data_IF_703078156397
#
_entry.id   IF_703078156397
#
_cell.length_a   1.000
_cell.length_b   1.000
_cell.length_c   1.000
_cell.angle_alpha   90.00
_cell.angle_beta   90.00
_cell.angle_gamma   90.00
#
_symmetry.space_group_name_H-M   'P 1'
#
loop_
_entity.id
_entity.type
_entity.pdbx_description
1 polymer ?
#
# COMPACT_ATOMS: atom_id res chain seq x y z
N UNK A 1 15.97 62.91 -6.08
CA UNK A 1 15.01 62.70 -6.48
C UNK A 1 15.27 61.22 -7.53
N UNK A 2 14.78 60.25 -7.31
CA UNK A 2 15.08 59.10 -8.26
C UNK A 2 14.21 58.00 -7.80
N UNK A 3 13.26 57.70 -8.27
CA UNK A 3 12.39 56.97 -8.31
C UNK A 3 12.48 55.13 -7.84
N UNK A 4 11.36 54.39 -7.58
CA UNK A 4 11.15 53.25 -7.93
C UNK A 4 11.47 51.35 -6.85
N UNK A 5 10.53 51.13 -6.20
CA UNK A 5 9.34 50.59 -6.67
C UNK A 5 9.43 49.12 -5.82
N UNK A 6 7.93 48.76 -4.98
CA UNK A 6 8.10 47.92 -4.34
C UNK A 6 7.51 46.46 -5.23
N UNK A 7 7.88 45.32 -5.05
CA UNK A 7 7.03 44.43 -5.10
C UNK A 7 7.30 43.16 -4.26
N UNK A 8 6.36 42.85 -3.73
CA UNK A 8 5.85 41.89 -2.65
C UNK A 8 5.74 40.61 -3.10
N UNK A 9 6.30 39.48 -3.22
CA UNK A 9 5.64 38.28 -3.95
C UNK A 9 5.35 37.44 -2.87
N UNK A 10 3.82 37.61 -2.67
CA UNK A 10 3.21 36.36 -1.70
C UNK A 10 2.91 35.37 -2.52
N UNK A 11 4.24 34.35 -2.08
CA UNK A 11 3.71 32.85 -2.26
C UNK A 11 2.66 32.27 -1.93
N UNK A 12 1.50 32.20 -2.22
CA UNK A 12 0.19 31.59 -2.12
C UNK A 12 0.45 29.84 -2.22
N UNK A 13 1.28 29.27 -1.18
CA UNK A 13 0.88 27.50 -1.44
C UNK A 13 -0.37 26.73 -1.27
N UNK A 14 -0.73 26.84 -2.79
CA UNK A 14 -2.04 26.05 -2.05
C UNK A 14 -2.34 24.42 -1.89
N UNK A 15 -2.41 24.58 -0.59
CA UNK A 15 -3.16 22.87 0.23
C UNK A 15 -3.84 22.97 -0.13
N UNK A 16 -3.92 21.72 -1.41
CA UNK A 16 -4.97 21.46 -2.09
C UNK A 16 -5.14 19.96 -1.15
N UNK A 17 -5.63 20.18 0.31
CA UNK A 17 -5.84 19.48 1.03
C UNK A 17 -7.57 18.68 1.01
N UNK A 18 -7.49 17.71 -0.17
CA UNK A 18 -8.74 17.31 -0.31
C UNK A 18 -8.57 15.71 0.34
N UNK A 19 -8.47 16.07 2.26
CA UNK A 19 -8.59 14.60 2.81
C UNK A 19 -9.90 14.63 3.08
N UNK A 20 -11.03 13.37 2.18
CA UNK A 20 -11.95 13.28 2.90
C UNK A 20 -11.59 12.41 3.92
N UNK A 21 -12.10 13.11 5.22
CA UNK A 21 -12.06 11.56 6.55
C UNK A 21 -13.03 10.57 6.56
N UNK A 22 -12.95 9.75 6.15
CA UNK A 22 -13.45 8.32 6.32
C UNK A 22 -12.89 7.56 7.85
N UNK A 23 -13.82 8.00 8.96
CA UNK A 23 -12.69 7.64 10.03
C UNK A 23 -12.66 6.03 10.19
N UNK A 24 -12.73 5.12 9.18
CA UNK A 24 -12.48 3.90 8.80
C UNK A 24 -11.59 3.23 8.30
N UNK A 25 -10.48 4.29 7.97
CA UNK A 25 -9.47 3.80 7.32
C UNK A 25 -8.20 4.15 7.43
N UNK A 26 -7.58 3.13 7.97
CA UNK A 26 -5.95 3.67 8.60
C UNK A 26 -5.58 2.38 7.81
N UNK A 27 -4.00 3.13 7.11
CA UNK A 27 -3.16 2.55 6.57
C UNK A 27 -1.69 2.92 7.11
N UNK A 28 -0.34 2.00 7.19
CA UNK A 28 0.61 2.27 7.89
C UNK A 28 1.50 1.02 7.60
N UNK A 29 2.71 1.45 7.27
CA UNK A 29 4.10 0.86 6.78
C UNK A 29 5.43 0.68 8.21
N UNK A 30 5.72 -0.15 8.21
CA UNK A 30 7.14 -0.53 8.64
C UNK A 30 7.82 -0.79 7.63
N UNK A 31 8.97 -0.18 7.45
CA UNK A 31 10.19 -0.07 6.60
C UNK A 31 11.75 -0.52 7.86
N UNK A 32 11.79 -1.56 8.22
CA UNK A 32 13.22 -1.75 9.28
C UNK A 32 14.05 -2.44 8.34
N UNK A 33 15.43 -2.24 9.01
CA UNK A 33 16.94 -3.54 8.40
C UNK A 33 15.97 -4.91 7.77
N UNK A 34 15.40 -5.58 8.74
CA UNK A 34 14.75 -7.18 8.72
C UNK A 34 13.56 -7.27 7.99
N UNK A 35 12.82 -6.48 8.25
CA UNK A 35 11.33 -6.61 7.72
C UNK A 35 10.73 -5.49 7.20
N UNK A 36 9.70 -5.79 5.94
CA UNK A 36 8.63 -4.25 5.55
C UNK A 36 7.16 -5.12 6.00
N UNK A 37 6.86 -4.04 6.45
CA UNK A 37 5.22 -4.47 6.63
C UNK A 37 4.88 -3.60 6.03
N UNK A 38 3.25 -4.21 5.58
CA UNK A 38 1.95 -2.95 5.65
C UNK A 38 0.55 -3.66 6.46
N UNK A 39 -0.01 -2.39 7.23
CA UNK A 39 -1.56 -2.89 7.81
C UNK A 39 -2.11 -2.40 7.41
N UNK A 40 -3.25 -2.26 6.66
CA UNK A 40 -4.75 -1.57 6.49
C UNK A 40 -5.99 -2.01 6.99
N UNK A 41 -6.86 -0.74 7.92
CA UNK A 41 -8.17 -1.28 8.00
C UNK A 41 -8.86 -0.05 6.77
N UNK A 42 -9.81 -0.78 5.95
CA UNK A 42 -10.43 -0.06 5.52
C UNK A 42 -12.07 -0.21 5.70
N UNK A 43 -12.91 0.45 4.68
CA UNK A 43 -14.61 -0.16 4.95
C UNK A 43 -14.46 -1.48 3.83
N UNK A 44 -15.27 -2.45 4.78
CA UNK A 44 -15.45 -3.88 4.38
C UNK A 44 -15.65 -3.95 2.95
N UNK A 45 -16.73 -2.74 2.48
CA UNK A 45 -16.95 -2.82 0.95
C UNK A 45 -15.72 -2.95 0.15
N UNK A 46 -14.74 -2.15 0.28
CA UNK A 46 -13.38 -1.85 -0.80
C UNK A 46 -12.75 -3.47 -0.43
N UNK A 47 -13.30 -4.44 0.38
CA UNK A 47 -12.21 -6.27 0.28
C UNK A 47 -11.87 -6.54 -0.83
N UNK A 48 -13.10 -6.58 -1.98
CA UNK A 48 -12.83 -7.10 -3.10
C UNK A 48 -12.33 -6.44 -4.31
N UNK A 49 -12.66 -5.04 -4.08
CA UNK A 49 -11.22 -4.49 -4.71
C UNK A 49 -9.78 -4.64 -4.58
N UNK A 50 -9.50 -4.64 -3.23
CA UNK A 50 -8.10 -5.11 -2.48
C UNK A 50 -8.20 -6.34 -3.02
N UNK A 51 -8.98 -7.44 -2.72
CA UNK A 51 -8.15 -8.47 -3.39
C UNK A 51 -8.13 -9.02 -5.18
N UNK A 52 -8.80 -8.26 -6.15
CA UNK A 52 -8.55 -7.54 -7.35
C UNK A 52 -7.21 -7.82 -7.99
N UNK A 53 -7.01 -6.54 -7.08
CA UNK A 53 -5.60 -5.72 -7.00
C UNK A 53 -4.46 -6.81 -7.17
N UNK A 54 -5.05 -7.07 -5.57
CA UNK A 54 -4.01 -8.36 -5.46
C UNK A 54 -3.63 -9.29 -6.49
N UNK A 55 -4.54 -9.91 -6.83
CA UNK A 55 -4.48 -10.93 -8.33
C UNK A 55 -3.97 -10.48 -9.09
N UNK A 56 -4.70 -9.00 -9.24
CA UNK A 56 -3.71 -8.35 -10.75
C UNK A 56 -2.49 -8.22 -10.79
N UNK A 57 -1.98 -7.80 -9.71
CA UNK A 57 -0.55 -7.72 -9.33
C UNK A 57 0.48 -8.79 -9.16
N UNK A 58 0.09 -9.29 -8.41
CA UNK A 58 0.82 -11.17 -8.09
C UNK A 58 0.33 -12.24 -8.00
N UNK A 59 -1.15 -12.27 -7.66
CA UNK A 59 -1.64 -13.26 -8.04
C UNK A 59 -1.78 -14.30 -9.18
N UNK A 60 -2.16 -13.68 -10.03
CA UNK A 60 -2.34 -14.61 -11.70
C UNK A 60 -0.67 -14.39 -12.26
N UNK A 61 0.09 -14.26 -12.26
CA UNK A 61 1.72 -14.69 -12.60
C UNK A 61 2.11 -15.58 -12.38
N UNK A 62 1.58 -15.90 -10.53
CA UNK A 62 2.40 -17.01 -9.15
C UNK A 62 0.87 -18.22 -9.38
N UNK A 63 0.32 -18.69 -10.35
CA UNK A 63 -1.61 -18.98 -9.83
C UNK A 63 -1.62 -19.29 -8.24
N UNK A 64 -2.29 -18.03 -7.62
CA UNK A 64 -2.38 -17.73 -6.45
C UNK A 64 -3.91 -16.94 -7.31
N UNK A 65 -4.42 -17.92 -6.49
CA UNK A 65 -5.71 -16.50 -6.12
C UNK A 65 -6.06 -16.11 -4.56
N UNK A 66 -6.06 -14.57 -4.66
CA UNK A 66 -6.66 -14.29 -3.42
C UNK A 66 -8.26 -13.55 -3.00
N UNK A 67 -8.71 -13.65 -4.01
CA UNK A 67 -10.22 -13.55 -3.88
C UNK A 67 -11.01 -14.41 -3.40
N UNK A 68 -11.95 -14.01 -2.64
CA UNK A 68 -13.25 -14.67 -1.58
C UNK A 68 -12.55 -15.81 -0.64
N UNK A 69 -11.49 -15.47 0.10
CA UNK A 69 -10.92 -16.04 1.24
C UNK A 69 -10.36 -15.21 1.87
N UNK A 70 -10.68 -15.56 3.35
CA UNK A 70 -9.93 -15.06 4.93
C UNK A 70 -8.46 -15.91 4.29
N UNK A 71 -7.47 -15.13 4.77
CA UNK A 71 -5.87 -16.14 4.76
C UNK A 71 -5.42 -15.39 5.99
N UNK A 72 -4.37 -16.60 6.65
CA UNK A 72 -3.94 -16.15 7.85
C UNK A 72 -2.32 -16.90 7.28
N UNK A 73 -1.53 -16.63 6.66
CA UNK A 73 -0.49 -17.94 6.35
C UNK A 73 0.59 -17.20 5.41
N UNK A 74 1.72 -18.32 5.07
CA UNK A 74 2.64 -17.62 4.18
C UNK A 74 2.51 -18.05 3.36
N UNK A 75 2.90 -17.15 2.41
CA UNK A 75 2.57 -17.43 0.68
C UNK A 75 4.33 -17.55 0.34
N UNK A 76 4.30 -18.12 -1.07
CA UNK A 76 5.82 -18.42 -1.66
C UNK A 76 4.98 -18.32 -3.25
N UNK A 77 5.97 -17.10 -3.49
CA UNK A 77 5.42 -16.75 -5.13
C UNK A 77 6.50 -17.84 -6.20
N UNK A 78 6.02 -17.55 -7.19
CA UNK A 78 6.96 -18.93 -7.95
C UNK A 78 8.74 -18.37 -8.36
N UNK A 79 8.91 -16.88 -8.37
CA UNK A 79 10.33 -16.45 -7.71
C UNK A 79 11.07 -16.80 -6.74
N UNK A 80 10.47 -17.48 -5.96
CA UNK A 80 10.64 -17.61 -4.33
C UNK A 80 10.40 -16.80 -3.35
N UNK A 81 9.59 -15.80 -3.74
CA UNK A 81 9.17 -14.41 -2.70
C UNK A 81 8.48 -14.93 -1.93
N UNK A 82 9.08 -15.05 -0.39
CA UNK A 82 8.12 -15.24 0.59
C UNK A 82 7.81 -14.24 1.32
N UNK A 83 6.32 -13.90 2.01
CA UNK A 83 5.80 -13.00 2.70
C UNK A 83 4.67 -13.56 3.28
N UNK A 84 4.42 -13.29 4.49
CA UNK A 84 2.76 -13.84 5.30
C UNK A 84 1.88 -12.63 5.31
N UNK A 85 0.48 -13.48 4.59
CA UNK A 85 -0.25 -12.49 4.67
C UNK A 85 -1.74 -12.77 5.49
N UNK A 86 -2.05 -11.76 6.37
CA UNK A 86 -3.06 -12.11 6.98
C UNK A 86 -4.24 -10.89 6.12
N UNK A 87 -5.15 -11.49 6.42
CA UNK A 87 -7.01 -10.77 5.20
C UNK A 87 -8.09 -10.90 5.55
N UNK A 88 -8.90 -10.81 6.14
CA UNK A 88 -10.23 -10.71 6.21
C UNK A 88 -10.77 -9.00 5.96
N UNK A 89 -12.69 -9.19 5.58
CA UNK A 89 -13.32 -8.37 5.27
C UNK A 89 -12.77 -7.06 6.01
N UNK A 90 -12.36 -5.88 5.44
CA UNK A 90 -11.75 -4.63 5.86
C UNK A 90 -10.35 -4.65 6.75
N UNK A 91 -10.02 -5.37 6.21
CA UNK A 91 -8.61 -5.71 6.41
C UNK A 91 -7.13 -6.44 5.88
N UNK A 92 -6.00 -5.74 5.87
CA UNK A 92 -5.09 -6.46 5.32
C UNK A 92 -3.58 -6.34 5.99
N UNK A 93 -2.95 -6.99 6.11
CA UNK A 93 -1.93 -7.10 6.77
C UNK A 93 -0.57 -7.83 6.36
N UNK A 94 0.35 -7.27 5.58
CA UNK A 94 0.88 -7.92 4.96
C UNK A 94 2.89 -7.88 5.25
N UNK A 95 3.68 -9.12 5.81
CA UNK A 95 5.04 -9.20 6.54
C UNK A 95 5.91 -9.62 5.00
N UNK A 96 6.98 -8.64 5.09
CA UNK A 96 8.11 -9.57 4.12
C UNK A 96 9.63 -9.29 4.96
N UNK A 97 10.11 -10.70 5.21
CA UNK A 97 11.55 -10.76 5.75
C UNK A 97 12.55 -10.62 4.50
N UNK A 98 13.17 -9.28 4.83
CA UNK A 98 14.20 -8.92 4.15
C UNK A 98 15.57 -9.62 3.68
N UNK A 99 15.96 -10.33 5.32
CA UNK A 99 17.38 -11.37 5.14
C UNK A 99 16.75 -12.80 4.39
N UNK A 100 15.37 -12.75 4.53
CA UNK A 100 15.36 -14.68 3.35
C UNK A 100 14.74 -13.84 2.12
N UNK A 101 14.86 -12.88 1.69
CA UNK A 101 14.26 -12.30 0.02
C UNK A 101 15.48 -11.54 -0.37
N UNK A 102 15.06 -11.30 -1.66
CA UNK A 102 15.62 -10.70 -2.39
C UNK A 102 15.30 -9.33 -2.21
N UNK A 103 16.26 -8.35 -2.71
CA UNK A 103 15.99 -6.57 -3.13
C UNK A 103 14.69 -6.55 -4.03
N UNK A 104 14.75 -7.68 -4.78
CA UNK A 104 13.61 -7.50 -5.86
C UNK A 104 12.48 -8.12 -5.59
N UNK A 105 12.33 -9.02 -4.41
CA UNK A 105 11.09 -9.32 -3.79
C UNK A 105 11.11 -8.64 -2.87
N UNK A 106 11.51 -7.70 -2.05
CA UNK A 106 11.15 -6.49 -1.49
C UNK A 106 10.39 -5.56 -2.60
N UNK A 107 11.22 -4.96 -2.99
CA UNK A 107 10.24 -3.72 -3.94
C UNK A 107 9.03 -4.13 -4.69
N UNK A 108 8.68 -5.29 -5.28
CA UNK A 108 8.15 -5.89 -6.07
C UNK A 108 6.76 -6.19 -5.35
N UNK A 109 7.03 -6.44 -3.52
CA UNK A 109 6.05 -6.26 -2.31
C UNK A 109 5.73 -4.73 -2.17
N UNK A 110 6.50 -3.99 -2.12
CA UNK A 110 6.37 -2.51 -1.48
C UNK A 110 5.51 -1.58 -2.60
N UNK A 111 5.96 -1.97 -3.90
CA UNK A 111 5.29 -1.26 -4.99
C UNK A 111 3.92 -1.74 -4.78
N UNK A 112 3.44 -2.86 -4.83
CA UNK A 112 2.21 -3.59 -4.77
C UNK A 112 1.39 -2.94 -3.72
N UNK A 113 2.10 -2.71 -2.35
CA UNK A 113 1.82 -2.25 -1.07
C UNK A 113 1.01 -0.70 -1.40
N UNK A 114 1.79 -0.05 -1.62
CA UNK A 114 2.10 1.54 -2.35
C UNK A 114 0.89 1.67 -2.89
N UNK A 115 0.19 0.86 -3.95
CA UNK A 115 -0.40 0.74 -5.16
C UNK A 115 -1.95 0.36 -4.59
N UNK A 116 -1.87 -0.27 -3.57
CA UNK A 116 -3.05 -1.38 -2.62
C UNK A 116 -3.94 0.38 -2.44
N UNK A 117 -2.75 1.52 -2.00
CA UNK A 117 -3.34 2.59 -0.99
C UNK A 117 -4.28 3.60 -2.21
N UNK A 118 -4.03 3.30 -3.15
CA UNK A 118 -4.96 4.15 -3.96
C UNK A 118 -6.46 2.96 -4.15
N UNK A 119 -6.57 1.99 -4.11
CA UNK A 119 -7.39 0.67 -4.38
C UNK A 119 -8.74 1.03 -3.14
N UNK A 120 -7.52 1.29 -1.59
CA UNK A 120 -8.08 1.52 -0.46
C UNK A 120 -9.14 3.17 0.08
N UNK A 121 -8.51 4.08 -0.73
CA UNK A 121 -8.83 5.17 -0.87
C UNK A 121 -9.83 6.14 -1.97
N UNK A 122 -9.58 5.17 -2.88
CA UNK A 122 -11.07 5.08 -4.17
C UNK A 122 -12.48 5.12 -3.73
#
# INVERSE_FOLDING_TARGET
MKKRNGLFYALAALLISCGHHNGDTDISYKDQDQYYQMNARFNENRTRAVEHYMNSTIGKKNNISFVNMESNAAFTLDDGTKFHLKKYPGHIEIELDKTTNTKQAYYAIKKMCEGMKDVILD
#
